data_IF_386285743977
#
_entry.id   IF_386285743977
#
_cell.length_a   1.000
_cell.length_b   1.000
_cell.length_c   1.000
_cell.angle_alpha   90.00
_cell.angle_beta   90.00
_cell.angle_gamma   90.00
#
_symmetry.space_group_name_H-M   'P 1'
#
loop_
_entity.id
_entity.type
_entity.pdbx_description
1 polymer ?
#
# COMPACT_ATOMS: atom_id res chain seq x y z
N UNK A 1 -12.92 -47.00 39.62
CA UNK A 1 -11.57 -48.39 39.70
C UNK A 1 -10.71 -47.58 38.56
N UNK A 2 -9.39 -47.12 38.73
CA UNK A 2 -8.40 -46.49 38.32
C UNK A 2 -7.11 -47.18 38.32
N UNK A 3 -6.55 -46.96 36.98
CA UNK A 3 -5.05 -47.43 36.90
C UNK A 3 -4.87 -46.47 35.51
N UNK A 4 -3.49 -45.92 35.30
CA UNK A 4 -2.74 -45.26 34.80
C UNK A 4 -1.86 -46.85 34.02
N UNK A 5 -1.57 -46.35 32.80
CA UNK A 5 0.12 -46.47 32.79
C UNK A 5 1.16 -45.70 31.64
N UNK A 6 2.32 -45.51 31.70
CA UNK A 6 3.19 -44.90 31.68
C UNK A 6 4.33 -45.60 30.73
N UNK A 7 4.22 -45.57 29.59
CA UNK A 7 5.85 -45.58 29.02
C UNK A 7 6.87 -44.33 28.27
N UNK A 8 8.00 -43.40 28.45
CA UNK A 8 9.13 -43.91 28.50
C UNK A 8 9.99 -43.54 27.28
N UNK A 9 10.51 -42.35 27.09
CA UNK A 9 11.76 -41.59 26.28
C UNK A 9 13.10 -42.60 26.03
N UNK A 10 13.30 -42.61 24.97
CA UNK A 10 14.71 -43.05 25.04
C UNK A 10 15.44 -41.78 24.65
N UNK A 11 16.50 -41.66 24.77
CA UNK A 11 17.38 -40.78 24.65
C UNK A 11 18.98 -41.47 24.64
N UNK A 12 19.34 -40.91 23.42
CA UNK A 12 20.96 -41.84 22.91
C UNK A 12 21.87 -40.65 22.64
N UNK A 13 22.73 -40.89 23.97
CA UNK A 13 23.85 -39.73 24.08
C UNK A 13 25.17 -41.14 23.80
N UNK A 14 26.06 -40.23 22.31
CA UNK A 14 27.07 -40.53 22.41
C UNK A 14 28.59 -39.42 22.65
N UNK A 15 29.17 -40.30 23.23
CA UNK A 15 30.39 -39.56 23.39
C UNK A 15 31.63 -40.06 23.79
N UNK A 16 32.55 -40.30 23.07
CA UNK A 16 34.00 -40.69 22.87
C UNK A 16 34.63 -40.21 21.83
N UNK A 17 36.00 -39.75 21.54
CA UNK A 17 36.96 -39.89 22.34
C UNK A 17 38.25 -39.53 21.15
N UNK A 18 39.21 -38.37 21.39
CA UNK A 18 40.74 -38.21 20.54
C UNK A 18 41.63 -39.10 20.57
N UNK A 19 42.94 -39.46 19.86
CA UNK A 19 44.16 -40.04 19.82
C UNK A 19 44.46 -39.47 18.80
N UNK A 20 45.80 -38.83 18.89
CA UNK A 20 46.80 -38.24 18.01
C UNK A 20 48.29 -39.51 18.05
N UNK A 21 48.45 -39.79 16.99
CA UNK A 21 50.23 -40.68 16.72
C UNK A 21 50.29 -39.46 15.41
N UNK A 22 51.91 -39.19 15.81
CA UNK A 22 52.82 -38.31 14.62
C UNK A 22 53.96 -39.22 14.40
N UNK A 23 54.30 -38.64 13.08
CA UNK A 23 56.02 -38.62 13.10
C UNK A 23 56.44 -39.34 11.94
N UNK A 24 56.55 -39.07 10.28
CA UNK A 24 57.77 -38.82 10.01
C UNK A 24 57.98 -38.25 8.85
N UNK A 25 58.96 -37.02 8.66
CA UNK A 25 60.19 -36.03 7.16
C UNK A 25 61.08 -37.25 6.64
N UNK A 26 61.47 -36.89 5.66
CA UNK A 26 62.80 -35.84 5.40
C UNK A 26 62.69 -34.85 4.52
N UNK A 27 63.41 -33.80 4.11
CA UNK A 27 63.68 -32.53 3.75
C UNK A 27 64.13 -32.85 2.28
N UNK A 28 64.27 -31.88 1.48
CA UNK A 28 65.76 -30.99 0.83
C UNK A 28 64.92 -29.85 -0.23
N UNK A 29 66.01 -29.28 -0.60
CA UNK A 29 66.13 -28.00 -0.78
C UNK A 29 65.41 -26.95 -1.94
N UNK A 30 65.02 -25.70 -2.20
CA UNK A 30 65.12 -24.79 -3.58
C UNK A 30 65.10 -25.10 -4.55
N UNK A 31 63.43 -23.95 -5.23
CA UNK A 31 63.72 -23.06 -6.20
C UNK A 31 62.76 -22.46 -5.86
N UNK A 32 62.94 -21.29 -6.16
CA UNK A 32 62.41 -19.88 -5.74
C UNK A 32 60.86 -19.43 -6.80
N UNK A 33 60.06 -19.33 -6.63
CA UNK A 33 58.62 -18.77 -7.24
C UNK A 33 57.56 -17.91 -6.40
N UNK A 34 57.83 -16.60 -7.36
CA UNK A 34 57.05 -15.74 -7.19
C UNK A 34 55.78 -15.93 -6.83
N UNK A 35 55.41 -15.49 -5.78
CA UNK A 35 53.91 -15.00 -4.95
C UNK A 35 53.12 -14.24 -6.24
N UNK A 36 52.29 -14.98 -6.76
CA UNK A 36 51.41 -14.32 -6.90
C UNK A 36 50.21 -14.09 -5.96
N UNK A 37 50.09 -12.98 -5.79
CA UNK A 37 48.76 -12.67 -4.73
C UNK A 37 47.36 -13.15 -5.36
N UNK A 38 46.91 -14.19 -4.32
CA UNK A 38 45.27 -14.34 -5.39
C UNK A 38 44.34 -12.93 -4.91
N UNK A 39 43.68 -12.37 -5.22
CA UNK A 39 42.67 -11.30 -4.98
C UNK A 39 41.50 -12.08 -3.95
N UNK A 40 42.01 -11.87 -2.75
CA UNK A 40 41.27 -11.79 -1.74
C UNK A 40 39.61 -10.91 -1.83
N UNK A 41 38.86 -11.98 -2.55
CA UNK A 41 37.12 -11.78 -2.65
C UNK A 41 36.54 -10.85 -0.97
N UNK A 42 36.13 -9.22 -1.54
CA UNK A 42 35.98 -8.72 -0.84
C UNK A 42 34.56 -9.36 -0.63
N UNK A 43 34.49 -9.71 0.89
CA UNK A 43 32.60 -9.97 1.31
C UNK A 43 32.23 -8.72 1.22
N UNK A 44 30.36 -8.49 0.40
CA UNK A 44 30.22 -6.94 0.18
C UNK A 44 29.58 -6.93 2.08
N UNK A 45 30.10 -5.90 1.89
CA UNK A 45 29.74 -4.89 3.29
C UNK A 45 28.17 -4.61 3.15
N UNK A 46 27.35 -5.06 4.22
CA UNK A 46 25.98 -4.79 4.48
C UNK A 46 26.12 -3.58 4.94
N UNK A 47 25.59 -2.56 3.59
CA UNK A 47 25.40 -1.32 4.34
C UNK A 47 24.23 -1.38 4.99
N UNK A 48 24.24 -1.14 6.67
CA UNK A 48 23.32 -1.00 7.60
C UNK A 48 22.46 0.21 7.38
N UNK A 49 21.43 -0.40 7.23
CA UNK A 49 20.32 0.80 7.12
C UNK A 49 20.19 1.83 8.09
N UNK A 50 19.75 2.63 7.92
CA UNK A 50 19.22 3.92 8.86
C UNK A 50 18.73 3.68 9.56
N UNK A 51 19.06 3.79 10.85
CA UNK A 51 18.12 3.67 11.99
C UNK A 51 17.06 4.61 12.12
N UNK A 52 16.10 4.65 11.49
CA UNK A 52 14.93 5.57 12.12
C UNK A 52 14.51 5.73 13.62
N UNK A 53 14.56 6.74 14.11
CA UNK A 53 13.38 6.69 15.54
C UNK A 53 12.91 8.52 15.69
N UNK A 54 12.10 8.58 14.84
CA UNK A 54 10.92 9.50 14.75
C UNK A 54 9.82 9.37 15.67
N UNK A 55 9.53 8.34 16.96
CA UNK A 55 8.95 7.92 18.14
C UNK A 55 8.89 8.94 18.77
N UNK A 56 8.04 10.10 18.89
CA UNK A 56 8.21 11.25 19.91
C UNK A 56 7.33 11.11 21.34
N UNK A 57 6.86 11.61 22.79
CA UNK A 57 5.81 11.46 23.39
C UNK A 57 5.04 12.50 22.61
N UNK A 58 3.86 12.44 23.42
CA UNK A 58 2.66 12.91 22.85
C UNK A 58 2.01 12.84 24.18
N UNK A 59 0.83 13.99 24.29
CA UNK A 59 -0.32 13.44 25.29
C UNK A 59 -1.29 13.08 25.09
N UNK A 60 -2.65 12.86 25.32
CA UNK A 60 -3.61 12.21 24.83
C UNK A 60 -5.01 13.31 25.15
N UNK A 61 -5.29 14.26 24.98
CA UNK A 61 -6.55 14.79 25.35
C UNK A 61 -8.18 14.06 24.99
N UNK A 62 -8.52 14.25 26.07
CA UNK A 62 -9.85 12.91 25.89
C UNK A 62 -11.12 13.66 26.20
N UNK A 63 -11.18 14.98 26.59
CA UNK A 63 -11.88 16.05 26.70
C UNK A 63 -13.47 15.96 25.68
N UNK A 64 -12.99 15.25 24.86
CA UNK A 64 -13.84 15.99 23.64
C UNK A 64 -14.35 13.91 23.02
N UNK A 65 -14.32 12.91 23.80
CA UNK A 65 -14.88 11.88 23.54
C UNK A 65 -16.17 11.88 23.67
N UNK A 66 -17.17 11.16 22.45
CA UNK A 66 -18.53 11.47 22.13
C UNK A 66 -18.84 9.73 21.88
N UNK A 67 -18.66 8.18 22.88
CA UNK A 67 -18.46 7.34 22.75
C UNK A 67 -20.32 7.11 22.88
N UNK A 68 -20.36 7.39 23.54
CA UNK A 68 -22.00 7.33 23.57
C UNK A 68 -23.19 7.41 22.56
N UNK A 69 -22.45 7.95 21.41
CA UNK A 69 -22.77 8.08 19.81
C UNK A 69 -22.61 6.55 19.04
N UNK A 70 -21.75 6.28 19.44
CA UNK A 70 -20.59 5.10 18.52
C UNK A 70 -21.19 3.59 19.27
N UNK A 71 -21.84 2.59 18.59
CA UNK A 71 -21.74 1.74 18.80
C UNK A 71 -20.56 0.68 19.37
N UNK A 72 -20.53 -0.09 20.76
CA UNK A 72 -19.54 -0.74 21.25
C UNK A 72 -18.82 -1.92 19.88
N UNK A 73 -17.62 -2.38 19.44
CA UNK A 73 -17.65 -3.66 18.64
C UNK A 73 -17.77 -4.72 19.15
N UNK A 74 -18.51 -5.57 18.56
CA UNK A 74 -18.59 -7.27 18.65
C UNK A 74 -17.31 -7.93 18.73
N UNK A 75 -17.37 -9.04 19.28
CA UNK A 75 -16.48 -9.89 19.20
C UNK A 75 -15.47 -10.41 18.06
N UNK A 76 -16.25 -10.62 17.08
CA UNK A 76 -15.84 -10.67 15.89
C UNK A 76 -15.39 -9.71 15.36
N UNK A 77 -15.48 -8.54 15.15
CA UNK A 77 -15.22 -7.01 14.92
C UNK A 77 -13.96 -6.52 15.62
N UNK A 78 -12.51 -7.52 15.62
CA UNK A 78 -11.05 -7.07 16.06
C UNK A 78 -10.79 -6.16 14.99
N UNK A 79 -10.04 -5.06 15.83
CA UNK A 79 -9.48 -4.48 15.24
C UNK A 79 -8.40 -4.73 13.87
N UNK A 80 -8.15 -4.08 12.77
CA UNK A 80 -6.79 -5.53 12.51
C UNK A 80 -7.01 -4.36 10.95
N UNK A 81 -7.47 -2.85 10.81
CA UNK A 81 -7.22 -2.22 10.01
C UNK A 81 -6.60 -0.66 10.55
N UNK A 82 -5.65 0.24 9.99
CA UNK A 82 -5.63 1.43 10.25
C UNK A 82 -5.59 2.72 9.30
N UNK A 83 -7.02 3.56 9.34
CA UNK A 83 -7.01 4.51 7.95
C UNK A 83 -6.85 6.12 8.01
N UNK A 84 -5.79 6.46 7.66
CA UNK A 84 -5.59 7.63 7.57
C UNK A 84 -5.88 8.84 6.38
N UNK A 85 -6.74 9.87 6.96
CA UNK A 85 -7.24 10.87 6.63
C UNK A 85 -7.07 12.35 6.72
N UNK A 86 -7.37 13.28 5.82
CA UNK A 86 -6.80 14.37 6.18
C UNK A 86 -8.13 15.57 6.00
N UNK A 87 -8.28 16.21 7.40
CA UNK A 87 -9.54 16.92 7.26
C UNK A 87 -10.43 17.66 6.22
N UNK A 88 -9.60 18.30 5.38
CA UNK A 88 -9.92 19.44 4.72
C UNK A 88 -10.00 20.69 5.50
N UNK A 89 -9.88 21.48 6.60
CA UNK A 89 -10.73 22.28 7.29
C UNK A 89 -9.50 22.48 8.34
N UNK A 90 -9.64 23.28 9.02
CA UNK A 90 -8.37 23.92 10.68
C UNK A 90 -8.78 23.10 11.21
N UNK A 91 -7.80 23.16 12.97
CA UNK A 91 -8.49 22.20 14.23
C UNK A 91 -10.28 22.63 14.51
N UNK A 92 -10.15 23.99 14.67
CA UNK A 92 -11.41 24.50 15.34
C UNK A 92 -12.49 23.50 14.70
N UNK A 93 -13.14 23.65 13.25
CA UNK A 93 -13.47 23.20 12.76
C UNK A 93 -13.67 21.24 12.57
N UNK A 94 -12.41 21.20 12.24
CA UNK A 94 -12.49 19.86 12.00
C UNK A 94 -12.80 18.96 13.69
N UNK A 95 -12.30 19.80 14.57
CA UNK A 95 -12.37 19.14 15.99
C UNK A 95 -14.28 19.28 16.44
N UNK A 96 -15.31 20.41 15.72
CA UNK A 96 -16.40 20.55 15.84
C UNK A 96 -17.01 19.49 15.29
N UNK A 97 -16.67 19.18 14.03
CA UNK A 97 -17.18 18.21 12.91
C UNK A 97 -17.05 16.93 13.09
N UNK A 98 -15.87 16.53 13.80
CA UNK A 98 -15.80 14.93 14.27
C UNK A 98 -16.36 14.96 15.54
N UNK A 99 -16.80 15.89 15.83
CA UNK A 99 -17.64 15.49 17.75
C UNK A 99 -19.40 16.06 17.67
N UNK A 100 -19.76 16.47 16.48
CA UNK A 100 -21.45 16.77 16.43
C UNK A 100 -21.64 17.22 14.62
N UNK A 101 -20.94 16.22 13.93
CA UNK A 101 -21.28 16.74 12.56
C UNK A 101 -21.70 15.29 11.85
N UNK A 102 -22.19 14.00 12.65
CA UNK A 102 -22.18 12.74 12.57
C UNK A 102 -21.54 11.78 11.99
N UNK A 103 -20.33 12.75 11.16
CA UNK A 103 -18.87 11.70 10.98
C UNK A 103 -18.38 11.58 12.24
N UNK A 104 -17.05 10.44 12.18
CA UNK A 104 -16.22 10.54 13.28
C UNK A 104 -15.06 9.82 13.26
N UNK A 105 -13.40 10.16 13.56
CA UNK A 105 -12.77 9.19 13.89
C UNK A 105 -12.40 8.77 15.42
N UNK A 106 -11.33 7.90 15.49
CA UNK A 106 -10.95 7.56 16.58
C UNK A 106 -10.04 8.46 17.08
N UNK A 107 -9.26 8.85 16.44
CA UNK A 107 -7.55 9.99 16.53
C UNK A 107 -8.24 11.61 15.51
N UNK A 108 -7.53 12.60 16.44
CA UNK A 108 -7.42 13.49 15.36
C UNK A 108 -6.04 14.30 15.94
N UNK A 109 -5.54 14.20 14.84
CA UNK A 109 -4.16 14.77 14.99
C UNK A 109 -3.86 16.42 14.44
N UNK A 110 -3.58 17.13 15.28
CA UNK A 110 -3.13 18.51 15.07
C UNK A 110 -2.30 19.09 14.12
N UNK A 111 -2.01 20.06 13.41
CA UNK A 111 -1.11 20.99 12.48
C UNK A 111 0.02 21.34 13.86
N UNK A 112 -0.08 21.62 14.89
CA UNK A 112 0.91 22.25 15.59
C UNK A 112 0.69 21.47 17.17
N UNK A 113 1.74 21.02 18.40
CA UNK A 113 1.24 21.08 19.67
C UNK A 113 2.13 19.68 19.71
N UNK A 114 1.74 19.01 21.09
CA UNK A 114 2.40 17.79 21.15
C UNK A 114 1.00 17.15 21.70
N UNK A 115 0.20 16.90 21.61
CA UNK A 115 -1.19 16.75 21.97
C UNK A 115 -2.16 15.80 20.64
N UNK A 116 -2.56 14.38 21.34
CA UNK A 116 -3.48 13.97 20.41
C UNK A 116 -4.76 13.73 20.88
N UNK A 117 -6.23 14.21 19.92
CA UNK A 117 -7.24 14.19 20.44
C UNK A 117 -7.92 12.70 20.67
N UNK A 118 -8.45 12.36 21.40
CA UNK A 118 -8.98 11.20 21.59
C UNK A 118 -10.63 11.74 21.17
N UNK A 119 -11.37 11.48 20.01
CA UNK A 119 -12.77 11.43 20.25
C UNK A 119 -13.43 10.45 20.22
N UNK A 120 -12.74 8.90 19.68
CA UNK A 120 -14.21 7.82 19.91
C UNK A 120 -13.21 7.04 20.61
N UNK A 121 -13.17 6.13 21.45
CA UNK A 121 -12.38 5.27 21.63
C UNK A 121 -12.50 3.80 20.98
N UNK A 122 -11.30 3.41 21.21
CA UNK A 122 -10.66 2.74 20.42
C UNK A 122 -11.59 1.09 20.03
N UNK A 123 -12.49 0.89 21.36
CA UNK A 123 -13.52 -0.13 21.48
C UNK A 123 -14.69 -0.06 20.87
N UNK A 124 -15.06 1.40 20.45
CA UNK A 124 -15.91 1.88 19.75
C UNK A 124 -15.91 1.28 18.00
N UNK A 125 -17.01 2.20 17.22
CA UNK A 125 -16.86 2.38 15.98
C UNK A 125 -16.72 3.01 15.22
N UNK A 126 -16.03 4.44 14.92
CA UNK A 126 -16.15 5.76 14.57
C UNK A 126 -16.72 5.36 13.75
N UNK A 127 -17.24 6.81 12.64
CA UNK A 127 -17.67 6.71 11.23
C UNK A 127 -16.71 7.46 10.68
N UNK A 128 -15.98 6.74 9.67
CA UNK A 128 -14.76 7.72 8.71
C UNK A 128 -14.83 7.28 7.13
N UNK A 129 -14.91 5.90 7.46
CA UNK A 129 -14.55 5.34 6.00
C UNK A 129 -15.58 5.17 5.05
N UNK A 130 -16.79 5.19 5.37
CA UNK A 130 -18.09 5.25 4.86
C UNK A 130 -18.15 3.93 4.16
N UNK A 131 -18.55 4.34 2.64
CA UNK A 131 -19.12 3.41 1.51
C UNK A 131 -16.92 2.79 1.03
N UNK A 132 -16.89 1.69 1.72
CA UNK A 132 -15.16 0.95 1.27
C UNK A 132 -15.45 -0.39 1.26
N UNK A 133 -14.15 -0.63 0.69
CA UNK A 133 -14.01 -2.28 0.56
C UNK A 133 -12.13 -1.65 0.42
N UNK A 134 -12.06 -2.96 1.50
CA UNK A 134 -10.05 -3.16 1.30
C UNK A 134 -9.84 -4.99 1.49
N UNK A 135 -8.91 -5.09 0.51
CA UNK A 135 -9.04 -6.85 0.47
C UNK A 135 -9.74 -7.73 1.03
N UNK A 136 -10.99 -7.53 0.17
CA UNK A 136 -12.59 -7.72 0.17
C UNK A 136 -13.25 -8.14 1.54
N UNK A 137 -12.82 -7.00 2.45
CA UNK A 137 -13.21 -6.55 3.55
C UNK A 137 -14.27 -5.30 3.22
N UNK A 138 -15.94 -5.24 3.19
CA UNK A 138 -16.42 -3.90 2.96
C UNK A 138 -16.66 -3.55 4.12
N UNK A 139 -17.22 -2.24 4.57
CA UNK A 139 -17.37 -1.79 5.53
C UNK A 139 -16.89 -1.94 6.34
N UNK A 140 -15.19 -0.70 6.34
CA UNK A 140 -14.00 -0.97 7.05
C UNK A 140 -13.82 -0.05 8.28
N UNK A 141 -14.83 0.42 8.52
CA UNK A 141 -15.22 1.43 9.72
C UNK A 141 -15.29 0.24 10.72
N UNK A 142 -15.58 -0.97 10.64
CA UNK A 142 -16.24 -2.07 11.46
C UNK A 142 -14.63 -2.73 11.70
N UNK A 143 -13.99 -2.79 11.46
CA UNK A 143 -12.26 -3.33 11.25
C UNK A 143 -11.32 -2.36 11.78
N UNK A 144 -11.48 -1.24 11.48
CA UNK A 144 -10.63 -0.37 11.30
C UNK A 144 -9.89 0.72 12.74
N UNK A 145 -9.51 1.58 12.91
CA UNK A 145 -8.72 2.84 13.51
C UNK A 145 -8.99 3.92 12.79
N UNK A 146 -9.50 4.68 13.29
CA UNK A 146 -9.69 5.65 11.95
C UNK A 146 -8.82 7.31 12.16
N UNK A 147 -7.87 7.86 11.65
CA UNK A 147 -7.22 8.96 11.81
C UNK A 147 -6.92 9.96 11.28
N UNK A 148 -7.73 10.96 11.36
CA UNK A 148 -7.74 11.99 11.07
C UNK A 148 -6.37 13.47 11.46
N UNK A 149 -5.95 13.88 10.47
CA UNK A 149 -4.88 14.58 10.63
C UNK A 149 -5.50 15.97 9.87
N UNK A 150 -5.02 17.00 10.59
CA UNK A 150 -5.23 18.54 10.45
C UNK A 150 -4.61 18.81 9.29
N UNK A 151 -5.05 18.96 7.81
CA UNK A 151 -4.68 19.27 6.68
C UNK A 151 -5.57 19.78 5.96
N UNK A 152 -5.55 20.99 5.18
CA UNK A 152 -6.65 21.26 4.05
C UNK A 152 -6.65 20.47 2.93
N UNK A 153 -5.34 19.59 2.81
CA UNK A 153 -5.56 18.42 1.51
C UNK A 153 -4.72 19.02 0.21
N UNK A 154 -5.66 20.10 -0.59
CA UNK A 154 -4.55 20.37 -1.66
C UNK A 154 -5.51 21.89 -1.89
N UNK A 155 -4.95 22.80 -3.15
CA UNK A 155 -5.45 24.18 -3.55
C UNK A 155 -5.56 23.65 -4.97
N UNK A 156 -6.51 24.00 -5.51
CA UNK A 156 -6.82 23.98 -6.97
C UNK A 156 -6.36 25.18 -7.38
N UNK A 157 -5.19 25.34 -8.10
CA UNK A 157 -4.97 26.40 -8.81
C UNK A 157 -5.29 27.21 -10.41
N UNK A 158 -6.45 26.54 -10.35
CA UNK A 158 -7.14 26.99 -11.43
C UNK A 158 -8.87 27.66 -10.85
N UNK A 159 -9.59 28.21 -11.34
CA UNK A 159 -10.89 28.70 -11.87
C UNK A 159 -11.82 27.80 -12.02
N UNK A 160 -11.66 26.43 -12.03
CA UNK A 160 -12.35 25.49 -12.99
C UNK A 160 -13.51 24.68 -11.75
N UNK A 161 -14.70 24.32 -12.27
CA UNK A 161 -15.59 23.38 -11.53
C UNK A 161 -14.31 22.40 -10.90
N UNK A 162 -13.83 21.84 -11.98
CA UNK A 162 -13.03 20.78 -11.29
C UNK A 162 -11.31 21.06 -11.71
N UNK A 163 -10.50 20.18 -10.59
CA UNK A 163 -9.36 20.54 -10.47
C UNK A 163 -9.08 19.17 -11.15
N UNK A 164 -8.15 19.71 -11.84
CA UNK A 164 -6.85 18.51 -12.82
C UNK A 164 -5.80 18.64 -11.86
N UNK A 165 -5.44 17.06 -11.92
CA UNK A 165 -3.83 16.97 -10.98
C UNK A 165 -2.93 18.15 -11.15
N UNK A 166 -2.82 18.46 -12.24
CA UNK A 166 -1.58 19.38 -12.86
C UNK A 166 -1.76 20.59 -12.48
N UNK A 167 -2.97 21.36 -11.69
CA UNK A 167 -3.71 22.19 -10.98
C UNK A 167 -3.38 22.14 -9.48
N UNK A 168 -3.15 20.68 -8.78
CA UNK A 168 -3.33 20.81 -7.66
C UNK A 168 -1.78 20.85 -6.80
N UNK A 169 -1.63 21.78 -5.86
CA UNK A 169 -0.18 22.16 -5.06
C UNK A 169 -1.57 21.56 -3.64
N UNK A 170 -0.61 20.34 -3.39
CA UNK A 170 -0.78 19.74 -1.97
C UNK A 170 0.14 20.09 -0.97
N UNK A 171 -0.76 20.16 0.24
CA UNK A 171 -0.07 21.22 1.70
C UNK A 171 0.50 20.03 2.18
N UNK A 172 1.47 20.66 2.59
CA UNK A 172 2.55 19.74 3.32
C UNK A 172 2.18 19.53 5.13
N UNK A 173 2.32 18.14 5.23
CA UNK A 173 2.07 18.33 6.83
C UNK A 173 3.82 18.70 7.53
N UNK A 174 3.92 19.37 8.89
CA UNK A 174 4.70 19.79 9.19
C UNK A 174 5.52 18.99 9.67
N UNK A 175 6.78 18.69 10.18
CA UNK A 175 7.88 17.31 10.57
C UNK A 175 7.27 17.16 11.64
N UNK A 176 6.67 18.08 13.08
CA UNK A 176 6.27 17.54 14.40
C UNK A 176 5.06 17.02 14.18
N UNK A 177 3.96 17.07 13.52
CA UNK A 177 2.85 16.30 13.27
C UNK A 177 3.21 15.18 12.83
N UNK A 178 3.79 15.21 11.51
CA UNK A 178 4.57 13.77 10.60
C UNK A 178 4.87 12.84 11.77
N UNK A 179 6.22 13.28 13.33
CA UNK A 179 6.32 12.22 14.11
C UNK A 179 4.96 12.29 15.43
N UNK A 180 4.05 12.81 15.40
CA UNK A 180 2.87 12.77 16.15
C UNK A 180 2.18 11.51 15.17
N UNK A 181 2.01 11.50 14.47
CA UNK A 181 1.83 10.58 12.79
C UNK A 181 2.42 9.30 13.07
N UNK A 182 3.47 9.50 13.45
CA UNK A 182 4.32 7.85 13.75
C UNK A 182 4.26 7.50 14.51
N UNK A 183 4.32 7.85 15.72
CA UNK A 183 4.23 7.99 16.96
C UNK A 183 2.74 7.17 16.82
N UNK A 184 2.20 7.65 16.64
CA UNK A 184 0.58 6.86 17.45
C UNK A 184 0.12 5.56 16.18
N UNK A 185 0.54 6.09 14.47
CA UNK A 185 0.64 4.59 14.13
C UNK A 185 1.01 3.31 14.55
N UNK A 186 2.55 3.90 15.27
CA UNK A 186 3.09 2.52 15.74
C UNK A 186 2.57 1.93 16.60
N UNK A 187 2.29 2.74 17.62
CA UNK A 187 1.00 2.37 19.00
C UNK A 187 0.18 1.40 18.55
N UNK A 188 -0.63 1.83 18.11
CA UNK A 188 -1.72 0.85 17.88
C UNK A 188 -1.67 0.04 16.75
N UNK A 189 -0.68 0.22 16.06
CA UNK A 189 0.15 -1.23 14.62
C UNK A 189 0.29 -2.38 15.45
N UNK A 190 1.49 -1.96 16.95
CA UNK A 190 2.04 -2.89 17.41
C UNK A 190 0.71 -2.97 18.62
N UNK A 191 -0.16 -2.76 18.99
CA UNK A 191 -1.36 -2.68 20.05
C UNK A 191 -2.22 -3.81 19.44
N UNK A 192 -2.79 -3.73 18.28
CA UNK A 192 -3.72 -4.96 17.38
C UNK A 192 -2.91 -5.57 16.38
N UNK A 193 -1.57 -5.49 16.41
CA UNK A 193 -0.88 -6.81 15.46
C UNK A 193 -1.51 -6.20 14.15
N UNK A 194 -1.61 -4.94 13.92
CA UNK A 194 -2.21 -4.38 12.58
C UNK A 194 -1.23 -5.18 11.50
N UNK A 195 -1.84 -5.57 10.57
CA UNK A 195 -0.83 -5.89 9.00
C UNK A 195 -0.21 -4.67 8.64
N UNK A 196 1.00 -4.92 7.85
CA UNK A 196 1.01 -3.56 7.01
C UNK A 196 0.88 -3.22 5.81
N UNK A 197 -0.19 -3.74 5.60
CA UNK A 197 -0.72 -4.04 4.21
C UNK A 197 -2.29 -3.57 4.73
N UNK A 198 -2.51 -3.78 5.72
CA UNK A 198 -3.86 -3.14 6.36
C UNK A 198 -3.76 -2.00 7.27
N UNK A 199 -2.36 -1.09 7.07
CA UNK A 199 -2.28 0.37 7.36
C UNK A 199 -2.57 0.96 5.94
N UNK A 200 -3.46 1.94 5.38
CA UNK A 200 -3.91 2.75 4.52
C UNK A 200 -4.37 3.99 4.61
N UNK A 201 -4.83 4.50 3.40
CA UNK A 201 -5.33 5.87 2.79
C UNK A 201 -7.03 5.66 2.79
N UNK A 202 -7.52 6.70 3.31
CA UNK A 202 -9.00 6.92 2.49
C UNK A 202 -9.25 6.65 1.04
N UNK A 203 -8.11 6.73 0.49
CA UNK A 203 -7.92 6.81 -1.19
C UNK A 203 -7.60 5.41 -1.55
N UNK A 204 -7.35 4.26 -0.71
CA UNK A 204 -6.91 3.09 -1.04
C UNK A 204 -8.54 2.43 -0.99
N UNK A 205 -9.48 2.49 0.10
CA UNK A 205 -10.68 1.33 0.45
C UNK A 205 -11.62 2.19 0.21
N UNK A 206 -11.33 3.40 -1.01
CA UNK A 206 -12.77 4.50 -1.68
C UNK A 206 -12.16 4.95 -2.92
N UNK A 207 -11.58 4.08 -3.57
CA UNK A 207 -11.61 4.11 -4.53
C UNK A 207 -12.72 5.36 -5.44
N UNK A 208 -12.35 6.07 -6.40
CA UNK A 208 -13.22 6.83 -6.83
C UNK A 208 -13.99 8.00 -6.24
N UNK A 209 -13.99 7.58 -4.72
CA UNK A 209 -14.65 8.99 -3.75
C UNK A 209 -13.55 9.93 -3.30
N UNK A 210 -12.40 9.01 -3.04
CA UNK A 210 -11.43 10.07 -2.10
C UNK A 210 -10.26 10.64 -2.66
N UNK A 211 -9.17 11.18 -2.02
CA UNK A 211 -8.29 11.39 -2.03
C UNK A 211 -7.12 11.32 -1.18
N UNK A 212 -7.43 11.11 0.12
CA UNK A 212 -7.17 11.58 1.44
C UNK A 212 -6.07 10.23 1.71
N UNK A 213 -5.23 10.27 2.34
CA UNK A 213 -4.60 11.47 2.77
C UNK A 213 -3.39 12.55 1.90
N UNK A 214 -3.71 11.59 0.53
CA UNK A 214 -2.64 12.48 -0.49
C UNK A 214 -1.28 12.13 -0.29
N UNK A 215 -0.39 12.47 -1.76
CA UNK A 215 0.84 11.73 -2.13
C UNK A 215 1.87 12.75 -1.29
N UNK A 216 1.51 13.45 -0.27
CA UNK A 216 2.92 14.05 0.86
C UNK A 216 2.27 13.87 1.91
N UNK A 217 1.41 13.00 2.17
CA UNK A 217 1.51 11.88 3.33
C UNK A 217 2.70 11.18 3.57
N UNK A 218 3.28 11.20 4.94
CA UNK A 218 4.50 10.71 5.15
C UNK A 218 4.92 9.12 5.08
N UNK A 219 4.13 8.03 4.20
CA UNK A 219 4.19 6.78 4.35
C UNK A 219 5.54 6.36 4.42
N UNK A 220 6.41 6.89 3.73
CA UNK A 220 7.81 6.40 3.52
C UNK A 220 8.79 6.02 4.84
N UNK A 221 8.21 7.65 5.26
CA UNK A 221 9.03 8.07 7.28
C UNK A 221 7.79 6.86 7.75
N UNK A 222 6.26 6.54 7.77
CA UNK A 222 5.88 5.52 8.24
C UNK A 222 6.75 4.26 8.33
N UNK A 223 7.14 3.90 7.21
CA UNK A 223 7.28 2.54 6.81
C UNK A 223 9.39 2.57 7.20
N UNK A 224 9.91 3.06 7.61
CA UNK A 224 11.11 3.83 7.68
C UNK A 224 11.27 3.34 9.18
N UNK A 225 9.93 4.08 9.94
CA UNK A 225 9.90 2.97 11.36
C UNK A 225 9.17 2.09 11.90
N UNK A 226 9.06 1.18 10.89
CA UNK A 226 8.70 0.26 11.32
C UNK A 226 7.18 -0.03 11.10
N UNK A 227 6.47 1.22 10.34
CA UNK A 227 4.99 0.95 10.20
C UNK A 227 4.30 0.99 8.66
N UNK A 228 2.90 0.35 8.25
CA UNK A 228 2.65 0.23 7.11
C UNK A 228 3.62 -1.01 6.08
N UNK A 229 2.99 -0.97 5.01
CA UNK A 229 4.03 -1.43 3.69
C UNK A 229 4.54 -0.42 2.87
N UNK A 230 5.42 -0.36 2.89
CA UNK A 230 6.59 0.17 1.22
C UNK A 230 7.02 -0.90 0.52
N UNK A 231 7.39 -0.23 -0.77
CA UNK A 231 8.96 -0.63 -1.54
C UNK A 231 9.35 0.65 -2.23
N UNK A 232 11.28 0.04 -2.00
CA UNK A 232 11.77 0.80 -2.39
C UNK A 232 12.45 0.04 -3.85
N UNK A 233 13.39 1.54 -4.42
CA UNK A 233 12.95 1.52 -5.90
C UNK A 233 13.88 0.23 -6.24
N UNK A 234 14.90 -0.12 -5.17
CA UNK A 234 15.76 -1.32 -5.70
C UNK A 234 15.32 -2.67 -5.86
N UNK A 235 13.84 -2.75 -4.84
CA UNK A 235 13.18 -3.81 -5.12
C UNK A 235 12.03 -3.61 -6.38
N UNK A 236 11.73 -2.75 -6.78
CA UNK A 236 10.95 -2.71 -7.97
C UNK A 236 12.15 -2.58 -9.06
N UNK A 237 13.18 -2.48 -9.18
CA UNK A 237 13.86 -2.51 -10.12
C UNK A 237 14.53 -3.94 -10.27
N UNK A 238 13.99 -4.63 -8.97
CA UNK A 238 14.51 -6.38 -9.11
C UNK A 238 13.53 -7.14 -9.52
N UNK A 239 12.33 -6.54 -9.50
CA UNK A 239 11.49 -6.60 -9.90
C UNK A 239 11.17 -6.57 -11.16
N UNK A 240 11.68 -5.75 -11.63
CA UNK A 240 11.53 -5.39 -13.30
C UNK A 240 12.70 -5.92 -14.07
N UNK A 241 13.51 -6.65 -13.73
CA UNK A 241 14.57 -7.24 -14.16
C UNK A 241 13.78 -8.64 -14.31
N UNK A 242 13.40 -9.01 -13.64
CA UNK A 242 12.71 -10.17 -13.28
C UNK A 242 11.73 -10.47 -14.67
N UNK A 243 10.41 -8.97 -14.49
CA UNK A 243 10.17 -9.06 -15.28
C UNK A 243 10.53 -9.21 -16.92
N UNK A 244 11.38 -8.79 -17.27
CA UNK A 244 11.90 -8.43 -18.28
C UNK A 244 12.49 -9.44 -18.81
N UNK A 245 13.47 -10.39 -17.92
CA UNK A 245 13.66 -11.96 -18.46
C UNK A 245 12.92 -12.91 -19.03
N UNK A 246 11.23 -12.75 -17.92
CA UNK A 246 10.09 -13.63 -17.92
C UNK A 246 9.15 -13.56 -19.23
N UNK A 247 8.90 -12.16 -19.43
CA UNK A 247 7.77 -11.83 -20.37
C UNK A 247 8.42 -10.70 -21.17
N UNK A 248 8.42 -11.22 -22.25
CA UNK A 248 8.81 -10.12 -23.39
C UNK A 248 8.19 -9.20 -24.13
N UNK A 249 6.82 -9.59 -24.25
CA UNK A 249 5.65 -8.63 -24.46
C UNK A 249 5.46 -7.25 -23.58
N UNK A 250 5.05 -5.96 -23.97
CA UNK A 250 4.45 -5.12 -23.14
C UNK A 250 3.59 -5.60 -21.67
N UNK A 251 3.54 -5.25 -20.81
CA UNK A 251 2.58 -5.31 -19.72
C UNK A 251 1.08 -4.82 -20.06
N UNK A 252 0.68 -5.73 -20.10
CA UNK A 252 -1.12 -5.55 -20.88
C UNK A 252 -1.92 -4.81 -19.75
N UNK A 253 -2.78 -4.76 -19.87
CA UNK A 253 -3.74 -3.16 -18.60
C UNK A 253 -4.40 -4.35 -18.09
N UNK A 254 -4.79 -5.58 -18.29
CA UNK A 254 -5.40 -7.06 -17.43
C UNK A 254 -4.41 -7.46 -16.55
N UNK A 255 -3.10 -7.29 -17.18
CA UNK A 255 -2.31 -7.74 -16.03
C UNK A 255 -2.01 -6.71 -14.90
N UNK A 256 -2.12 -5.63 -15.32
CA UNK A 256 -1.96 -4.38 -14.31
C UNK A 256 -2.93 -4.67 -12.85
N UNK A 257 -4.77 -4.57 -13.46
CA UNK A 257 -5.93 -4.52 -12.92
C UNK A 257 -5.95 -5.88 -12.01
N UNK A 258 -5.17 -7.20 -12.66
CA UNK A 258 -5.33 -8.48 -11.66
C UNK A 258 -4.66 -8.50 -10.35
N UNK A 259 -3.32 -7.26 -10.57
CA UNK A 259 -2.34 -7.31 -9.67
C UNK A 259 -3.17 -6.29 -8.28
N UNK A 260 -3.67 -5.32 -9.08
CA UNK A 260 -4.16 -4.02 -8.38
C UNK A 260 -5.88 -4.88 -7.40
N UNK A 261 -6.54 -5.83 -7.89
CA UNK A 261 -7.23 -6.45 -7.40
C UNK A 261 -6.65 -7.41 -6.38
N UNK A 262 -5.87 -8.37 -6.58
CA UNK A 262 -5.02 -8.60 -5.70
C UNK A 262 -3.79 -8.47 -4.16
N UNK A 263 -3.78 -7.32 -4.97
CA UNK A 263 -3.46 -6.06 -3.99
C UNK A 263 -4.60 -5.50 -2.92
N UNK A 264 -5.72 -5.57 -2.84
CA UNK A 264 -6.76 -5.11 -2.15
C UNK A 264 -7.59 -4.16 -2.85
N UNK A 265 -7.75 -3.25 -3.85
CA UNK A 265 -8.34 -2.18 -4.51
C UNK A 265 -9.87 -2.85 -5.36
N UNK A 266 -10.84 -1.83 -4.69
CA UNK A 266 -12.26 -2.61 -5.13
C UNK A 266 -12.48 -1.70 -6.77
N UNK A 267 -11.58 -2.77 -7.82
CA UNK A 267 -11.36 -2.13 -9.48
C UNK A 267 -13.06 -3.08 -10.19
N UNK A 268 -13.89 -3.31 -8.83
CA UNK A 268 -15.35 -4.28 -9.75
C UNK A 268 -15.98 -3.26 -10.22
N UNK A 269 -16.33 -4.39 -11.85
CA UNK A 269 -17.37 -3.50 -11.99
C UNK A 269 -19.12 -4.16 -10.97
N UNK A 270 -19.91 -3.13 -11.27
CA UNK A 270 -21.14 -2.94 -9.88
C UNK A 270 -21.99 -4.45 -9.72
N UNK A 271 -21.48 -5.29 -10.94
CA UNK A 271 -22.47 -6.51 -10.95
C UNK A 271 -21.15 -7.68 -10.75
N UNK A 272 -19.87 -7.36 -10.74
CA UNK A 272 -18.98 -8.08 -10.68
C UNK A 272 -18.77 -9.05 -9.31
N UNK A 273 -18.97 -10.42 -9.24
CA UNK A 273 -18.51 -11.26 -7.78
C UNK A 273 -17.15 -11.58 -7.89
N UNK A 274 -16.90 -11.64 -6.75
CA UNK A 274 -14.89 -12.09 -6.53
C UNK A 274 -15.24 -13.58 -7.29
N UNK A 275 -16.30 -14.05 -7.09
CA UNK A 275 -16.04 -15.66 -7.89
C UNK A 275 -16.37 -15.63 -9.61
N UNK A 276 -16.63 -15.16 -10.27
CA UNK A 276 -16.91 -14.57 -11.46
C UNK A 276 -15.46 -13.94 -11.96
N UNK A 277 -14.68 -13.32 -11.14
CA UNK A 277 -13.24 -12.77 -11.65
C UNK A 277 -12.08 -13.71 -11.50
N UNK A 278 -12.13 -14.96 -10.12
CA UNK A 278 -11.93 -15.76 -9.85
C UNK A 278 -11.76 -17.08 -11.24
N UNK A 279 -12.99 -16.93 -11.77
CA UNK A 279 -13.15 -18.30 -12.66
C UNK A 279 -12.45 -17.59 -13.70
N UNK A 280 -12.69 -16.36 -13.89
CA UNK A 280 -12.07 -15.49 -15.47
C UNK A 280 -11.04 -15.80 -15.37
N UNK A 281 -10.44 -15.63 -15.04
CA UNK A 281 -8.59 -15.35 -14.54
C UNK A 281 -8.26 -16.49 -14.18
N UNK A 282 -8.25 -17.82 -14.11
CA UNK A 282 -8.18 -18.94 -13.57
C UNK A 282 -8.18 -19.87 -15.37
N UNK A 283 -9.41 -19.47 -15.91
CA UNK A 283 -9.58 -19.78 -17.59
C UNK A 283 -7.99 -19.44 -18.10
N UNK A 284 -7.45 -18.46 -17.52
CA UNK A 284 -5.79 -17.77 -18.11
C UNK A 284 -4.64 -18.38 -18.05
N UNK A 285 -4.86 -19.34 -16.93
CA UNK A 285 -3.77 -20.17 -16.19
C UNK A 285 -3.40 -19.34 -14.60
N UNK A 286 -4.11 -18.15 -14.33
CA UNK A 286 -3.57 -17.67 -12.73
C UNK A 286 -4.93 -17.92 -11.78
N UNK A 287 -4.65 -18.07 -10.79
CA UNK A 287 -5.38 -18.60 -9.94
C UNK A 287 -4.83 -17.61 -8.55
N UNK A 288 -5.84 -16.95 -7.70
CA UNK A 288 -5.24 -16.17 -6.72
C UNK A 288 -4.86 -17.02 -5.61
N UNK A 289 -5.98 -18.08 -5.47
CA UNK A 289 -5.92 -19.21 -4.13
C UNK A 289 -4.49 -20.20 -5.11
N UNK A 290 -4.44 -20.79 -6.12
CA UNK A 290 -3.34 -22.23 -6.28
C UNK A 290 -2.08 -21.45 -6.86
N UNK A 291 -2.07 -20.08 -7.72
CA UNK A 291 -0.88 -19.99 -8.27
C UNK A 291 -0.11 -19.08 -7.48
N UNK A 292 1.40 -19.67 -7.49
CA UNK A 292 1.91 -18.55 -6.02
C UNK A 292 2.36 -17.36 -7.03
N UNK A 293 2.42 -15.93 -6.39
CA UNK A 293 1.92 -14.62 -6.35
C UNK A 293 3.57 -14.39 -7.45
N UNK A 294 4.74 -15.27 -7.20
CA UNK A 294 5.85 -14.97 -8.15
C UNK A 294 6.17 -15.82 -9.34
N UNK A 295 4.80 -16.18 -9.97
CA UNK A 295 4.90 -17.18 -11.17
C UNK A 295 4.72 -16.42 -11.70
N UNK A 296 6.07 -15.86 -12.57
CA UNK A 296 5.65 -14.85 -14.06
C UNK A 296 5.61 -15.90 -15.47
N UNK A 297 5.68 -17.45 -14.76
CA UNK A 297 5.05 -17.85 -16.14
C UNK A 297 3.35 -17.62 -16.42
N UNK A 298 2.71 -17.89 -15.37
CA UNK A 298 1.56 -18.09 -15.14
C UNK A 298 1.22 -16.60 -15.43
N UNK A 299 1.66 -15.65 -15.20
CA UNK A 299 1.60 -14.11 -14.87
C UNK A 299 1.78 -13.85 -16.77
N UNK A 300 2.82 -14.22 -17.71
CA UNK A 300 2.87 -14.21 -19.31
C UNK A 300 1.83 -14.42 -19.75
N UNK A 301 1.12 -15.94 -19.50
CA UNK A 301 0.33 -16.40 -19.92
C UNK A 301 -1.19 -15.63 -20.10
N UNK A 302 -1.55 -14.82 -18.77
CA UNK A 302 -2.54 -13.97 -18.78
C UNK A 302 -1.97 -12.81 -19.72
N UNK A 303 -0.59 -12.18 -19.32
CA UNK A 303 -0.22 -11.30 -20.17
C UNK A 303 -0.77 -11.29 -21.68
N UNK A 304 -0.42 -12.09 -22.34
CA UNK A 304 -0.58 -12.53 -23.56
C UNK A 304 -2.13 -12.78 -24.13
N UNK A 305 -2.85 -13.10 -23.08
CA UNK A 305 -4.12 -12.95 -23.52
C UNK A 305 -5.18 -11.49 -23.08
N UNK A 306 -4.35 -10.62 -22.35
CA UNK A 306 -4.63 -9.00 -22.41
C UNK A 306 -4.32 -8.31 -23.61
N UNK A 307 -2.68 -8.63 -23.90
CA UNK A 307 -2.65 -7.75 -25.15
C UNK A 307 -3.34 -8.58 -26.61
N UNK A 308 -3.81 -9.43 -26.47
CA UNK A 308 -5.29 -10.02 -27.32
C UNK A 308 -6.25 -9.60 -27.57
N UNK A 309 -6.61 -9.12 -26.03
CA UNK A 309 -8.16 -8.77 -25.65
C UNK A 309 -7.98 -7.37 -25.01
N UNK A 310 -7.40 -6.05 -25.77
CA UNK A 310 -7.08 -5.02 -24.85
C UNK A 310 -8.73 -4.11 -24.24
N UNK A 311 -9.49 -5.15 -25.02
CA UNK A 311 -11.22 -4.39 -24.31
C UNK A 311 -11.71 -5.01 -23.31
N UNK A 312 -10.91 -6.23 -23.14
CA UNK A 312 -11.68 -7.30 -22.11
C UNK A 312 -12.37 -6.38 -20.64
N UNK A 313 -13.59 -6.84 -20.40
CA UNK A 313 -14.73 -6.08 -19.20
C UNK A 313 -14.85 -6.95 -17.81
N UNK A 314 -13.34 -7.97 -17.57
CA UNK A 314 -13.62 -8.13 -16.36
C UNK A 314 -13.63 -7.34 -15.11
N UNK A 315 -13.03 -5.72 -15.34
CA UNK A 315 -12.74 -5.18 -14.15
C UNK A 315 -13.16 -3.73 -14.94
N UNK A 316 -13.37 -2.98 -13.81
CA UNK A 316 -13.84 -1.47 -14.35
C UNK A 316 -12.62 -0.50 -14.56
N UNK A 317 -12.83 -0.12 -15.93
CA UNK A 317 -11.52 0.95 -15.89
C UNK A 317 -11.27 2.29 -15.35
N UNK A 318 -12.54 2.90 -15.13
CA UNK A 318 -12.64 4.35 -14.55
C UNK A 318 -12.42 3.71 -12.87
N UNK A 319 -12.55 2.78 -12.11
CA UNK A 319 -12.03 2.07 -10.78
C UNK A 319 -10.63 1.92 -11.02
N UNK A 320 -10.29 1.45 -12.21
CA UNK A 320 -8.72 1.02 -12.55
C UNK A 320 -7.71 2.27 -12.49
N UNK A 321 -8.31 3.02 -13.39
CA UNK A 321 -7.79 4.46 -12.98
C UNK A 321 -7.24 5.07 -11.49
N UNK A 322 -8.32 5.23 -10.71
CA UNK A 322 -8.50 5.98 -9.62
C UNK A 322 -7.96 5.12 -8.44
N UNK A 323 -7.26 3.33 -8.91
CA UNK A 323 -6.53 2.91 -8.16
C UNK A 323 -5.46 3.29 -8.37
N UNK A 324 -5.13 3.18 -9.35
CA UNK A 324 -3.34 3.20 -9.98
C UNK A 324 -3.09 5.20 -9.29
N UNK A 325 -3.77 5.95 -9.52
CA UNK A 325 -3.72 7.05 -8.62
C UNK A 325 -3.75 6.96 -7.00
N UNK A 326 -4.20 6.06 -6.37
CA UNK A 326 -3.87 5.96 -4.70
C UNK A 326 -2.88 5.16 -4.76
N UNK A 327 -2.46 4.03 -5.47
CA UNK A 327 -1.00 3.01 -5.21
C UNK A 327 -0.46 4.13 -5.69
N UNK A 328 0.34 4.68 -6.77
CA UNK A 328 0.95 6.07 -6.36
C UNK A 328 0.95 7.13 -5.50
N UNK A 329 -0.30 7.60 -4.92
CA UNK A 329 0.33 8.67 -3.76
C UNK A 329 0.30 7.63 -2.73
N UNK A 330 0.24 6.52 -2.66
CA UNK A 330 0.65 6.02 -1.56
C UNK A 330 2.33 5.67 -1.53
N UNK A 331 2.31 4.20 -2.46
CA UNK A 331 3.64 4.09 -2.36
C UNK A 331 4.85 4.19 -3.71
N UNK A 332 4.29 5.27 -4.23
CA UNK A 332 5.34 5.83 -5.34
C UNK A 332 5.11 7.13 -5.23
N UNK A 333 4.91 7.96 -4.33
CA UNK A 333 4.48 9.69 -4.36
C UNK A 333 5.19 10.63 -5.10
N UNK A 334 6.48 10.45 -5.75
CA UNK A 334 7.42 10.68 -6.15
C UNK A 334 7.18 10.84 -7.66
N UNK A 335 6.31 9.56 -8.27
CA UNK A 335 5.68 9.07 -9.19
C UNK A 335 4.57 10.10 -9.43
N UNK A 336 3.68 9.77 -8.83
CA UNK A 336 2.65 11.02 -8.44
C UNK A 336 3.06 12.55 -8.71
N UNK A 337 4.05 12.79 -7.89
CA UNK A 337 4.25 13.96 -8.11
C UNK A 337 4.88 14.66 -9.53
N UNK A 338 5.95 14.38 -9.85
CA UNK A 338 6.00 14.22 -11.04
C UNK A 338 5.58 14.74 -12.04
N UNK A 339 5.74 15.83 -13.01
CA UNK A 339 4.91 16.48 -14.54
C UNK A 339 5.38 15.51 -15.52
N UNK A 340 4.28 15.18 -15.87
CA UNK A 340 4.36 14.91 -17.30
C UNK A 340 4.65 15.96 -18.36
N UNK A 341 5.87 15.47 -19.33
CA UNK A 341 6.17 16.11 -20.91
C UNK A 341 5.62 16.05 -21.62
N UNK A 342 5.25 17.30 -21.97
CA UNK A 342 3.65 18.01 -23.52
C UNK A 342 4.15 17.25 -24.47
N UNK A 343 5.21 16.95 -24.55
CA UNK A 343 5.75 15.75 -25.61
C UNK A 343 5.14 15.33 -26.80
N UNK A 344 4.25 14.68 -26.30
CA UNK A 344 3.36 13.67 -27.13
C UNK A 344 2.17 14.03 -26.81
N UNK A 345 1.83 15.82 -27.41
CA UNK A 345 0.71 15.69 -28.08
C UNK A 345 0.72 15.98 -29.05
N UNK A 346 0.58 15.18 -30.17
CA UNK A 346 -0.49 15.60 -31.78
C UNK A 346 -1.55 15.43 -31.64
N UNK A 347 -2.55 16.19 -30.92
CA UNK A 347 -3.71 16.07 -31.34
C UNK A 347 -4.21 16.40 -32.70
N UNK A 348 -4.61 15.81 -33.65
CA UNK A 348 -5.61 15.92 -34.75
C UNK A 348 -7.10 16.64 -34.35
N UNK A 349 -7.42 16.42 -32.82
CA UNK A 349 -8.88 17.08 -32.29
C UNK A 349 -8.59 18.86 -32.09
N UNK A 350 -8.50 19.72 -32.98
CA UNK A 350 -8.43 21.04 -32.16
C UNK A 350 -8.72 21.75 -33.70
N UNK A 351 -9.74 21.79 -34.51
CA UNK A 351 -10.20 22.57 -35.81
C UNK A 351 -11.56 22.04 -35.65
N UNK A 352 -12.74 22.75 -34.60
CA UNK A 352 -13.86 23.58 -34.68
C UNK A 352 -14.61 23.78 -33.55
N UNK A 353 -14.88 25.06 -33.42
CA UNK A 353 -16.05 25.99 -32.66
C UNK A 353 -15.36 27.09 -31.54
N UNK A 354 -15.51 28.03 -32.13
CA UNK A 354 -15.84 29.61 -31.74
C UNK A 354 -17.09 29.56 -32.04
N UNK A 355 -18.39 29.75 -30.85
CA UNK A 355 -19.32 30.48 -30.86
C UNK A 355 -19.69 30.63 -29.64
N UNK A 356 -20.20 31.63 -28.94
CA UNK A 356 -20.88 32.17 -28.18
C UNK A 356 -22.21 31.61 -27.69
N UNK A 357 -22.76 30.70 -26.96
CA UNK A 357 -24.06 31.29 -26.58
C UNK A 357 -24.38 30.62 -24.97
N UNK A 358 -24.91 31.03 -24.50
CA UNK A 358 -25.45 30.20 -22.91
C UNK A 358 -26.49 29.16 -22.75
N UNK A 359 -26.91 28.20 -22.83
CA UNK A 359 -27.74 27.52 -22.47
C UNK A 359 -27.95 26.16 -22.80
N UNK A 360 -28.31 25.00 -21.62
CA UNK A 360 -28.82 23.87 -21.35
C UNK A 360 -28.15 22.66 -22.45
N UNK A 361 -27.82 21.67 -21.09
CA UNK A 361 -27.89 19.91 -21.19
C UNK A 361 -26.44 19.91 -22.25
N UNK A 362 -25.00 19.93 -21.85
CA UNK A 362 -23.93 19.08 -22.06
C UNK A 362 -22.99 18.97 -20.87
N UNK A 363 -23.47 18.78 -19.19
CA UNK A 363 -22.28 18.64 -18.71
C UNK A 363 -22.23 17.58 -18.21
N UNK A 364 -22.77 16.83 -19.30
CA UNK A 364 -22.58 15.32 -18.35
C UNK A 364 -21.69 14.45 -19.56
N UNK A 365 -21.19 14.97 -20.43
CA UNK A 365 -20.34 14.49 -22.24
C UNK A 365 -19.06 14.75 -21.56
N UNK A 366 -18.45 16.21 -20.85
CA UNK A 366 -17.49 16.21 -19.63
C UNK A 366 -16.93 15.73 -19.07
N UNK A 367 -17.67 14.26 -18.26
CA UNK A 367 -17.36 13.40 -17.27
C UNK A 367 -16.40 12.36 -17.59
N UNK A 368 -16.04 12.11 -19.58
CA UNK A 368 -15.35 11.12 -19.78
C UNK A 368 -14.23 11.37 -19.86
N UNK A 369 -12.91 10.66 -19.80
CA UNK A 369 -11.86 11.06 -19.70
C UNK A 369 -10.48 12.31 -19.20
N UNK A 370 -11.00 12.06 -17.84
CA UNK A 370 -9.99 11.85 -17.24
C UNK A 370 -9.18 11.02 -17.06
N UNK A 371 -8.15 10.76 -18.15
CA UNK A 371 -7.29 9.64 -18.23
C UNK A 371 -5.89 10.61 -17.41
N UNK A 372 -5.98 10.24 -16.39
CA UNK A 372 -4.67 10.45 -15.64
C UNK A 372 -3.60 10.08 -16.09
N UNK A 373 -2.63 10.77 -16.65
CA UNK A 373 -1.21 10.78 -16.96
C UNK A 373 -0.40 10.73 -16.02
N UNK A 374 0.70 9.83 -16.01
CA UNK A 374 1.59 9.59 -14.96
C UNK A 374 2.94 9.33 -15.36
N UNK A 375 3.89 9.87 -15.19
CA UNK A 375 5.40 8.91 -15.77
C UNK A 375 5.97 8.17 -15.34
N UNK A 376 5.45 7.18 -15.88
CA UNK A 376 5.68 5.67 -15.75
C UNK A 376 5.33 4.84 -16.30
N UNK A 377 5.70 3.95 -17.11
CA UNK A 377 5.11 2.83 -17.70
C UNK A 377 4.72 1.55 -17.08
N UNK A 378 3.84 0.67 -18.05
CA UNK A 378 3.16 -0.22 -17.25
C UNK A 378 4.32 -1.49 -16.67
N UNK A 379 4.81 -1.26 -17.07
CA UNK A 379 6.59 -2.53 -16.71
C UNK A 379 7.11 -2.23 -14.96
N UNK A 380 7.13 -1.18 -14.85
CA UNK A 380 7.52 -0.39 -13.73
C UNK A 380 6.50 -0.63 -12.79
N UNK A 381 5.45 -0.11 -12.68
CA UNK A 381 4.27 0.20 -11.63
C UNK A 381 3.80 -1.56 -11.86
N UNK A 382 3.74 -2.36 -12.55
CA UNK A 382 3.52 -3.56 -12.17
C UNK A 382 4.68 -4.49 -11.17
N UNK A 383 5.93 -3.66 -11.90
CA UNK A 383 6.84 -4.56 -10.65
C UNK A 383 6.67 -4.08 -9.62
N UNK A 384 6.61 -2.85 -9.19
CA UNK A 384 6.14 -1.94 -7.96
C UNK A 384 5.13 -3.09 -7.59
N UNK A 385 3.92 -3.29 -7.45
CA UNK A 385 2.79 -4.11 -7.24
C UNK A 385 2.91 -5.54 -6.44
N UNK A 386 3.93 -6.13 -8.19
CA UNK A 386 4.41 -7.25 -7.49
C UNK A 386 5.52 -7.25 -6.05
N UNK A 387 6.28 -6.30 -6.38
CA UNK A 387 7.58 -6.45 -5.02
C UNK A 387 6.86 -6.35 -3.81
N UNK A 388 5.76 -5.35 -3.92
CA UNK A 388 5.02 -5.59 -2.30
C UNK A 388 4.36 -6.81 -2.42
N UNK A 389 3.21 -7.64 -2.99
CA UNK A 389 2.88 -8.68 -3.09
C UNK A 389 3.72 -9.84 -2.40
N UNK A 390 4.96 -9.60 -2.95
CA UNK A 390 6.26 -10.44 -3.28
C UNK A 390 6.75 -10.58 -1.83
N UNK A 391 7.19 -9.31 -1.22
CA UNK A 391 7.80 -9.24 0.00
C UNK A 391 6.76 -9.32 1.22
N UNK A 392 5.39 -9.49 1.19
CA UNK A 392 4.36 -9.82 2.26
C UNK A 392 3.27 -10.98 2.06
N UNK A 393 3.84 -12.10 1.01
CA UNK A 393 3.47 -13.11 0.34
C UNK A 393 1.92 -13.61 1.25
N UNK A 394 2.05 -13.73 2.86
CA UNK A 394 1.18 -14.69 3.46
C UNK A 394 -0.11 -13.64 3.78
N UNK A 395 0.10 -12.50 3.76
CA UNK A 395 -0.76 -11.21 3.67
C UNK A 395 -1.25 -10.49 2.54
N UNK A 396 -0.93 -10.59 1.19
CA UNK A 396 -1.23 -10.07 0.00
C UNK A 396 -2.19 -10.78 0.27
N UNK A 397 -2.55 -12.13 0.23
CA UNK A 397 -3.84 -12.83 -0.55
C UNK A 397 -4.80 -13.11 1.41
N UNK A 398 -4.51 -12.60 2.15
CA UNK A 398 -5.54 -12.38 3.35
C UNK A 398 -6.51 -11.14 3.20
N UNK A 399 -7.35 -11.45 3.96
CA UNK A 399 -8.26 -10.09 4.54
C UNK A 399 -7.48 -10.12 5.89
N UNK A 400 -7.95 -8.32 6.03
CA UNK A 400 -7.71 -7.98 7.06
C UNK A 400 -8.39 -8.14 8.07
N UNK A 401 -8.16 -8.52 9.45
CA UNK A 401 -8.50 -9.74 9.95
C UNK A 401 -8.48 -11.01 10.10
N UNK A 402 -8.64 -11.56 9.29
CA UNK A 402 -8.60 -13.18 8.64
C UNK A 402 -6.96 -13.69 9.10
N UNK A 403 -6.97 -13.97 10.11
CA UNK A 403 -5.19 -14.72 10.13
C UNK A 403 -5.68 -16.32 10.00
#
# INVERSE_FOLDING_TARGET
MIKKFIISSLIFLFFMGCKTIANNAPATENSKETKAEAPTAKTPEVEQKPVYDDVIKYEINEDYITDDEYPARIEKEGISALVFHYTAQNFKKSLRSLTTGGNSSHWLVPTDGKTIYKIVSEDRRARHAGSSLWKSRKNVNVISIGVEVVNLGFKCNNFRKYCKKDYLTWLEFPEKQQKLIVSLAKEIQHKYNIDPLCIVGHSDIAVDRKLDPGPIFPWKKLAENGVGAWVYDNEIQQQVDNVNANIKDKISRLLIQIKLYEFGFDIKRDNGSNKYIQNKIAQYGYSFKKTPIADLVSLNQVNKYGNKNPKNKIFDEKKTDFAIQSFLMHYMPEVYLSEVSDDEYTSNDDKHDREHSPDSKNDQAAKNKAQFKFNIDNTRLFAALQALLVKYPNKARSSCGLY
#
